data_IF_855770953364
#
_entry.id   IF_855770953364
#
_cell.length_a   1.000
_cell.length_b   1.000
_cell.length_c   1.000
_cell.angle_alpha   90.00
_cell.angle_beta   90.00
_cell.angle_gamma   90.00
#
_symmetry.space_group_name_H-M   'P 1'
#
loop_
_entity.id
_entity.type
_entity.pdbx_description
1 polymer ?
#
# COMPACT_ATOMS: atom_id res chain seq x y z
N UNK A 1 -9.12 -17.94 -1.87
CA UNK A 1 -8.00 -17.57 -0.47
C UNK A 1 -7.19 -19.04 -0.73
N UNK A 2 -5.79 -19.08 -1.03
CA UNK A 2 -4.95 -19.70 -0.42
C UNK A 2 -4.78 -19.71 0.69
N UNK A 3 -4.41 -21.14 1.63
CA UNK A 3 -4.51 -20.84 2.49
C UNK A 3 -3.62 -20.45 3.28
N UNK A 4 -2.40 -19.93 2.66
CA UNK A 4 -1.57 -19.52 3.18
C UNK A 4 -0.61 -17.79 2.27
N UNK A 5 -1.81 -17.13 1.79
CA UNK A 5 -1.46 -15.97 1.09
C UNK A 5 -1.11 -14.85 2.20
N UNK A 6 -0.56 -13.29 1.51
CA UNK A 6 -0.47 -12.54 2.52
C UNK A 6 -1.91 -11.53 1.92
N UNK A 7 -2.51 -10.82 2.93
CA UNK A 7 -3.21 -10.08 2.49
C UNK A 7 -3.13 -8.71 2.14
N UNK A 8 -1.55 -8.48 2.47
CA UNK A 8 -1.35 -6.70 2.33
C UNK A 8 0.21 -6.96 2.27
N UNK A 9 0.65 -6.56 0.41
CA UNK A 9 2.26 -6.51 0.36
C UNK A 9 3.08 -4.94 0.58
N UNK A 10 3.64 -4.84 1.17
CA UNK A 10 4.64 -3.49 1.47
C UNK A 10 5.78 -3.94 0.35
N UNK A 11 5.99 -2.76 -0.28
CA UNK A 11 6.75 -2.13 -1.24
C UNK A 11 8.19 -1.86 -0.10
N UNK A 12 9.40 -2.76 0.00
CA UNK A 12 9.91 -2.24 0.77
C UNK A 12 11.43 -2.04 0.00
N UNK A 13 12.13 -1.43 -0.08
CA UNK A 13 13.96 -0.93 -0.79
C UNK A 13 14.27 -1.00 0.73
N UNK A 14 14.19 -0.80 1.74
CA UNK A 14 14.99 -0.29 2.77
C UNK A 14 15.41 0.83 3.28
N UNK A 15 14.68 1.87 2.56
CA UNK A 15 14.84 3.29 2.49
C UNK A 15 14.25 3.15 3.93
N UNK A 16 14.65 4.61 4.33
CA UNK A 16 14.12 5.32 5.46
C UNK A 16 12.71 5.91 5.61
N UNK A 17 11.96 6.30 4.58
CA UNK A 17 10.63 6.21 3.92
C UNK A 17 9.17 5.21 3.97
N UNK A 18 10.20 3.68 4.07
CA UNK A 18 9.80 2.67 3.64
C UNK A 18 9.11 2.04 5.15
N UNK A 19 9.64 2.63 5.97
CA UNK A 19 9.12 2.58 7.62
C UNK A 19 8.05 3.14 7.77
N UNK A 20 7.60 3.53 6.64
CA UNK A 20 6.18 4.62 6.82
C UNK A 20 5.24 3.37 6.07
N UNK A 21 5.68 3.22 5.31
CA UNK A 21 4.74 1.86 4.97
C UNK A 21 4.78 0.73 5.84
N UNK A 22 5.65 0.51 6.71
CA UNK A 22 5.58 -0.76 7.58
C UNK A 22 4.45 -0.14 8.59
N UNK A 23 4.40 1.13 8.99
CA UNK A 23 3.41 1.69 9.73
C UNK A 23 2.48 1.54 9.55
N UNK A 24 1.87 1.92 7.68
CA UNK A 24 0.83 1.75 7.58
C UNK A 24 -0.07 0.63 7.20
N UNK A 25 1.17 -0.43 6.81
CA UNK A 25 0.65 -1.77 6.82
C UNK A 25 0.33 -2.66 8.19
N UNK A 26 1.22 -2.54 8.81
CA UNK A 26 0.82 -2.93 10.21
C UNK A 26 -0.73 -2.41 10.87
N UNK A 27 -0.80 -0.93 10.62
CA UNK A 27 -2.50 -0.12 11.05
C UNK A 27 -3.48 -1.04 10.10
N UNK A 28 -3.16 -0.96 9.23
CA UNK A 28 -4.13 -1.81 8.32
C UNK A 28 -4.86 -3.50 8.01
N UNK A 29 -3.39 -4.13 8.80
CA UNK A 29 -3.52 -5.69 9.25
C UNK A 29 -3.64 -5.77 10.34
N UNK A 30 -4.18 -4.83 11.58
CA UNK A 30 -4.60 -5.22 13.04
C UNK A 30 -5.36 -6.01 13.35
N UNK A 31 -4.76 -6.88 14.00
CA UNK A 31 -5.74 -8.50 14.71
C UNK A 31 -5.70 -9.51 13.33
N UNK A 32 -6.07 -9.56 12.12
CA UNK A 32 -6.17 -10.46 11.38
C UNK A 32 -5.86 -11.22 9.80
N UNK A 33 -4.99 -9.91 9.85
CA UNK A 33 -4.85 -9.65 8.19
C UNK A 33 -3.36 -10.15 7.70
N UNK A 34 -2.90 -10.40 7.16
CA UNK A 34 -1.52 -11.68 7.09
C UNK A 34 -0.40 -10.48 5.74
N UNK A 35 0.70 -10.20 6.32
CA UNK A 35 1.38 -9.20 5.61
C UNK A 35 2.85 -9.48 4.64
N UNK A 36 3.16 -9.11 3.50
CA UNK A 36 4.56 -9.80 3.58
C UNK A 36 5.29 -8.44 2.68
N UNK A 37 6.38 -8.83 3.47
CA UNK A 37 7.13 -7.65 2.46
C UNK A 37 8.00 -8.15 1.25
N UNK A 38 8.12 -7.18 0.56
CA UNK A 38 8.37 -7.51 -1.26
C UNK A 38 9.82 -6.63 -1.49
N UNK A 39 10.60 -7.02 -2.09
CA UNK A 39 11.69 -6.33 -2.91
C UNK A 39 11.92 -6.83 -4.39
N UNK A 40 11.62 -5.38 -4.80
CA UNK A 40 11.81 -5.72 -6.69
C UNK A 40 12.92 -5.65 -7.35
N UNK A 41 14.04 -6.63 -7.79
CA UNK A 41 15.24 -6.68 -8.58
C UNK A 41 14.96 -6.12 -10.17
N UNK A 42 15.67 -5.33 -10.56
CA UNK A 42 15.12 -5.26 -11.92
C UNK A 42 16.11 -5.82 -13.01
N UNK A 43 17.18 -6.30 -12.41
CA UNK A 43 17.58 -7.51 -13.67
C UNK A 43 18.88 -8.16 -12.59
N UNK A 44 19.51 -9.52 -13.13
CA UNK A 44 20.14 -10.97 -12.37
C UNK A 44 21.44 -10.01 -12.87
N UNK A 45 22.31 -10.08 -11.90
CA UNK A 45 23.63 -10.53 -12.08
C UNK A 45 24.39 -11.00 -13.42
N UNK A 46 25.35 -10.56 -13.92
CA UNK A 46 25.54 -11.67 -15.23
C UNK A 46 26.75 -12.45 -14.37
N UNK A 47 27.59 -11.97 -13.23
CA UNK A 47 28.60 -12.78 -12.43
C UNK A 47 27.72 -13.23 -11.01
N UNK A 48 28.14 -14.40 -10.89
CA UNK A 48 27.36 -15.47 -10.22
C UNK A 48 27.36 -14.65 -8.67
N UNK A 49 28.92 -15.01 -8.67
CA UNK A 49 29.38 -14.16 -7.21
C UNK A 49 28.80 -12.77 -6.78
N UNK A 50 28.35 -11.82 -7.96
CA UNK A 50 28.03 -10.96 -7.43
C UNK A 50 26.39 -10.95 -7.44
N UNK A 51 25.92 -11.98 -8.03
CA UNK A 51 23.82 -12.31 -8.54
C UNK A 51 24.25 -12.81 -6.48
N UNK A 52 25.09 -13.59 -6.21
CA UNK A 52 25.02 -14.18 -4.95
C UNK A 52 24.53 -13.10 -4.15
N UNK A 53 25.63 -12.20 -3.92
CA UNK A 53 25.66 -11.05 -3.19
C UNK A 53 24.34 -9.89 -3.24
N UNK A 54 24.01 -10.04 -4.66
CA UNK A 54 22.81 -8.89 -4.97
C UNK A 54 21.28 -9.28 -4.05
N UNK A 55 21.60 -10.85 -4.11
CA UNK A 55 20.12 -11.75 -3.27
C UNK A 55 20.65 -11.82 -2.22
N UNK A 56 21.57 -12.21 -1.64
CA UNK A 56 21.81 -11.22 0.16
C UNK A 56 21.75 -10.38 0.82
N UNK A 57 21.86 -9.26 -0.10
CA UNK A 57 21.56 -8.22 -0.05
C UNK A 57 20.10 -7.61 0.24
N UNK A 58 19.41 -8.16 -0.70
CA UNK A 58 18.03 -7.83 -0.91
C UNK A 58 17.39 -8.60 0.23
N UNK A 59 17.59 -10.12 0.71
CA UNK A 59 17.21 -10.52 1.60
C UNK A 59 17.50 -9.96 2.83
N UNK A 60 18.35 -9.28 3.11
CA UNK A 60 19.03 -8.85 4.23
C UNK A 60 18.40 -7.46 4.84
N UNK A 61 17.73 -6.81 3.87
CA UNK A 61 16.87 -5.34 3.91
C UNK A 61 15.21 -6.08 4.22
N UNK A 62 14.88 -7.15 4.00
CA UNK A 62 13.62 -7.45 3.91
C UNK A 62 13.84 -8.13 5.36
N UNK A 63 14.71 -8.70 5.95
CA UNK A 63 14.90 -8.97 7.17
C UNK A 63 14.83 -8.56 8.06
N UNK A 64 15.79 -6.98 7.84
CA UNK A 64 15.75 -6.04 8.92
C UNK A 64 14.32 -5.17 8.93
N UNK A 65 13.38 -5.03 8.02
CA UNK A 65 11.46 -4.87 7.63
C UNK A 65 11.37 -5.44 8.56
N UNK A 66 11.08 -6.79 8.20
CA UNK A 66 10.21 -7.45 9.38
C UNK A 66 10.74 -7.40 10.53
N UNK A 67 11.99 -7.11 11.26
CA UNK A 67 12.36 -6.50 12.75
C UNK A 67 11.71 -5.68 12.85
N UNK A 68 11.42 -4.60 11.52
CA UNK A 68 11.44 -3.28 12.13
C UNK A 68 9.53 -3.26 11.91
N UNK A 69 8.82 -4.25 11.48
CA UNK A 69 7.79 -4.34 11.53
C UNK A 69 7.21 -4.89 12.69
N UNK A 70 7.78 -5.26 13.15
CA UNK A 70 7.78 -6.26 15.25
C UNK A 70 7.68 -7.38 14.59
N UNK A 71 7.38 -8.10 13.79
CA UNK A 71 7.15 -9.40 13.16
C UNK A 71 8.44 -10.47 12.63
N UNK A 72 9.67 -11.28 13.21
CA UNK A 72 10.57 -11.63 12.06
C UNK A 72 10.32 -12.91 10.85
N UNK A 73 9.15 -13.21 11.32
CA UNK A 73 8.43 -14.37 11.03
C UNK A 73 7.73 -13.71 9.15
N UNK A 74 7.79 -12.95 9.02
CA UNK A 74 7.13 -12.12 8.24
C UNK A 74 7.03 -12.16 6.73
N UNK A 75 6.33 -13.20 6.17
CA UNK A 75 6.86 -13.28 4.74
C UNK A 75 7.82 -12.02 3.98
N UNK A 76 8.56 -12.82 2.86
CA UNK A 76 9.91 -12.32 2.06
C UNK A 76 9.72 -12.30 1.17
N UNK A 77 10.01 -11.75 0.00
CA UNK A 77 9.51 -12.09 -1.30
C UNK A 77 10.46 -11.46 -1.76
N UNK A 78 11.79 -11.63 -2.87
CA UNK A 78 13.02 -10.79 -3.86
C UNK A 78 11.87 -11.83 -5.19
N UNK A 79 11.65 -10.38 -5.95
CA UNK A 79 11.03 -10.33 -6.91
C UNK A 79 11.77 -10.04 -8.56
N UNK A 80 11.50 -10.12 -9.13
CA UNK A 80 12.53 -9.75 -10.75
C UNK A 80 11.33 -9.42 -11.94
N UNK A 81 11.38 -8.43 -12.15
CA UNK A 81 10.86 -7.46 -12.91
C UNK A 81 11.30 -6.50 -13.78
N UNK A 82 10.82 -5.95 -14.97
CA UNK A 82 11.48 -4.76 -15.31
C UNK A 82 11.01 -3.35 -14.93
N UNK A 83 9.72 -3.29 -13.96
CA UNK A 83 9.09 -2.56 -13.12
C UNK A 83 8.54 -2.82 -11.62
N UNK A 84 9.01 -2.20 -10.41
CA UNK A 84 8.48 -2.51 -9.28
C UNK A 84 7.31 -2.89 -9.11
N UNK A 85 6.23 -1.56 -9.98
CA UNK A 85 4.72 -2.16 -9.82
C UNK A 85 4.45 -3.02 -10.53
N UNK A 86 4.95 -3.69 -11.77
CA UNK A 86 4.57 -4.63 -12.42
C UNK A 86 4.94 -6.15 -11.24
N UNK A 87 6.23 -6.04 -10.98
CA UNK A 87 6.45 -7.03 -10.12
C UNK A 87 5.56 -7.21 -8.86
N UNK A 88 5.31 -6.12 -8.09
CA UNK A 88 4.11 -6.59 -7.45
C UNK A 88 2.75 -6.65 -7.12
N UNK A 89 2.28 -6.05 -8.71
CA UNK A 89 1.14 -6.49 -9.39
C UNK A 89 0.64 -8.13 -9.53
N UNK A 90 2.24 -8.66 -9.88
CA UNK A 90 2.03 -10.04 -9.98
C UNK A 90 2.21 -11.13 -8.82
N UNK A 91 3.24 -10.54 -7.91
CA UNK A 91 3.17 -10.93 -6.45
C UNK A 91 1.51 -11.05 -6.20
N UNK A 92 1.20 -9.82 -5.95
CA UNK A 92 0.07 -9.80 -5.40
C UNK A 92 -1.25 -10.85 -5.96
N UNK A 93 -1.64 -10.89 -7.03
CA UNK A 93 -2.13 -11.91 -8.12
C UNK A 93 -2.01 -13.17 -7.07
N UNK A 94 -0.40 -13.85 -7.34
CA UNK A 94 0.27 -14.95 -6.51
C UNK A 94 -0.33 -15.27 -5.49
N UNK A 95 0.24 -14.25 -4.24
CA UNK A 95 -0.38 -14.33 -2.85
C UNK A 95 -1.84 -14.19 -2.80
N UNK A 96 -2.68 -13.59 -3.60
CA UNK A 96 -4.07 -12.97 -3.65
C UNK A 96 -4.28 -12.02 -2.89
N UNK A 97 -3.21 -11.16 -2.53
CA UNK A 97 -3.45 -9.99 -2.06
C UNK A 97 -3.98 -9.05 -2.47
N UNK A 98 -5.12 -8.19 -1.39
CA UNK A 98 -5.93 -7.21 -1.47
C UNK A 98 -5.35 -5.80 -1.87
N UNK A 99 -4.17 -5.70 -1.06
CA UNK A 99 -3.55 -4.15 -1.05
C UNK A 99 -2.20 -4.29 -1.10
N UNK A 100 -1.36 -3.57 -1.90
CA UNK A 100 -0.37 -2.83 -1.99
C UNK A 100 0.16 -1.37 -1.38
N UNK A 101 1.12 -1.49 -0.51
CA UNK A 101 1.48 -0.79 0.42
C UNK A 101 2.37 -0.09 0.11
N UNK A 102 2.73 1.62 -0.45
CA UNK A 102 3.90 2.41 -1.10
C UNK A 102 4.03 3.10 0.36
N UNK A 103 5.48 3.84 0.58
CA UNK A 103 5.85 4.89 1.34
C UNK A 103 5.68 5.84 0.35
N UNK A 104 5.55 7.13 0.90
CA UNK A 104 5.08 8.60 0.28
C UNK A 104 6.85 8.58 -0.33
N UNK A 105 6.82 9.31 -1.48
CA UNK A 105 8.06 10.22 -2.02
C UNK A 105 8.63 10.81 -1.31
N UNK A 106 10.04 10.88 -1.09
CA UNK A 106 11.32 11.08 -0.10
C UNK A 106 11.15 12.73 0.14
N UNK A 107 10.42 13.71 -0.93
CA UNK A 107 10.10 14.79 -0.85
C UNK A 107 8.98 15.12 -0.42
N UNK A 108 7.98 14.09 -0.10
CA UNK A 108 6.60 14.61 0.12
C UNK A 108 6.82 15.15 1.88
N UNK A 109 5.70 16.72 2.26
CA UNK A 109 5.67 16.83 3.33
C UNK A 109 5.25 16.10 4.48
N UNK A 110 5.60 16.01 5.73
CA UNK A 110 5.07 15.22 6.76
C UNK A 110 3.63 15.26 6.89
N UNK A 111 3.15 14.40 7.00
CA UNK A 111 1.35 14.49 7.62
C UNK A 111 1.17 13.90 5.96
N UNK A 112 1.88 14.18 5.18
CA UNK A 112 0.73 13.91 3.70
C UNK A 112 1.57 12.51 2.55
N UNK A 113 0.41 12.45 1.90
CA UNK A 113 1.11 11.51 1.42
C UNK A 113 0.68 10.86 -0.34
N UNK A 114 2.22 10.87 -0.84
CA UNK A 114 2.46 11.42 -2.15
C UNK A 114 2.89 10.09 -2.83
N UNK A 115 1.97 9.50 -3.86
CA UNK A 115 2.84 8.33 -4.40
C UNK A 115 4.16 8.47 -5.03
N UNK A 116 4.84 7.59 -4.87
CA UNK A 116 6.17 6.95 -5.37
C UNK A 116 5.98 6.37 -7.16
N UNK A 117 6.96 6.70 -7.65
CA UNK A 117 6.79 6.82 -9.41
C UNK A 117 6.08 5.42 -9.74
N UNK A 118 6.57 4.32 -8.78
CA UNK A 118 6.07 3.09 -9.01
C UNK A 118 4.62 2.94 -8.58
N UNK A 119 4.15 3.58 -7.56
CA UNK A 119 2.37 3.45 -7.40
C UNK A 119 1.91 4.25 -8.53
N UNK A 120 2.12 5.97 -8.62
CA UNK A 120 2.09 6.74 -9.61
C UNK A 120 1.29 5.70 -10.84
N UNK A 121 2.34 4.95 -11.51
CA UNK A 121 2.58 4.27 -12.44
C UNK A 121 1.19 3.41 -12.42
N UNK A 122 1.22 2.24 -11.36
CA UNK A 122 -0.32 1.41 -11.37
C UNK A 122 -0.95 2.62 -11.21
N UNK A 123 -1.54 3.21 -10.52
CA UNK A 123 -2.86 3.91 -10.40
C UNK A 123 -2.84 4.71 -12.08
N UNK A 124 -1.79 4.90 -13.09
CA UNK A 124 -2.26 5.16 -14.16
C UNK A 124 -2.33 4.22 -15.29
N UNK A 125 -2.04 3.12 -15.01
CA UNK A 125 -2.08 2.24 -15.89
C UNK A 125 -3.28 1.02 -15.19
N UNK A 126 -3.71 1.43 -14.29
CA UNK A 126 -5.11 0.64 -13.89
C UNK A 126 -4.46 -0.39 -13.48
N UNK A 127 -4.21 -1.19 -11.77
CA UNK A 127 -4.21 -2.42 -11.40
C UNK A 127 -5.63 -2.68 -10.69
N UNK A 128 -5.77 -3.92 -10.59
CA UNK A 128 -6.38 -5.17 -10.05
C UNK A 128 -6.29 -4.67 -8.60
N UNK A 129 -5.59 -4.44 -8.09
CA UNK A 129 -5.04 -4.45 -6.77
C UNK A 129 -4.94 -3.38 -5.81
N UNK A 130 -6.24 -2.97 -4.31
CA UNK A 130 -5.69 -1.74 -3.65
C UNK A 130 -4.17 -1.33 -3.64
N UNK A 131 -4.09 0.08 -3.76
CA UNK A 131 -3.15 0.90 -3.47
C UNK A 131 -3.22 1.78 -2.06
N UNK A 132 -2.31 1.26 -1.02
CA UNK A 132 -2.10 2.04 -0.16
C UNK A 132 -0.68 2.88 -0.23
N UNK A 133 -0.92 4.01 0.06
CA UNK A 133 0.25 5.29 0.36
C UNK A 133 0.03 5.86 1.53
N UNK A 134 1.18 5.55 2.39
CA UNK A 134 1.76 5.47 3.73
C UNK A 134 1.62 7.61 3.67
N UNK A 135 1.05 7.86 4.23
CA UNK A 135 1.57 9.46 5.20
C UNK A 135 3.09 9.66 5.35
N UNK A 136 3.98 10.82 4.93
CA UNK A 136 5.32 11.11 5.04
C UNK A 136 5.68 11.12 6.73
N UNK A 137 6.31 10.27 7.39
CA UNK A 137 6.23 10.85 8.70
C UNK A 137 5.25 9.76 9.57
N UNK A 138 5.21 8.87 9.12
CA UNK A 138 4.09 8.22 10.25
C UNK A 138 5.13 7.24 11.18
N UNK A 139 6.17 6.83 10.55
CA UNK A 139 7.01 5.84 11.43
C UNK A 139 7.58 6.61 12.68
N UNK A 140 7.50 7.87 12.41
CA UNK A 140 7.50 9.08 13.75
C UNK A 140 7.07 8.61 15.43
N UNK A 141 5.95 8.02 14.96
CA UNK A 141 5.05 7.75 16.38
C UNK A 141 4.95 6.15 16.08
N UNK A 142 5.61 5.61 16.86
CA UNK A 142 5.15 3.94 17.22
C UNK A 142 3.75 4.17 17.99
N UNK A 143 3.45 4.71 18.27
CA UNK A 143 2.03 4.38 18.80
C UNK A 143 0.64 5.10 18.16
N UNK A 144 1.51 5.36 16.75
CA UNK A 144 0.33 5.70 15.85
C UNK A 144 -0.75 4.81 15.49
N UNK A 145 -1.87 5.13 15.38
CA UNK A 145 -3.31 4.97 15.51
C UNK A 145 -3.82 5.63 14.19
N UNK A 146 -4.87 4.73 13.65
CA UNK A 146 -6.27 5.27 12.27
C UNK A 146 -6.47 6.09 13.67
N UNK A 147 -6.87 6.88 14.12
CA UNK A 147 -8.38 7.51 14.29
C UNK A 147 -9.57 8.24 13.88
N UNK A 148 -9.21 8.28 12.62
CA UNK A 148 -10.81 8.29 11.80
C UNK A 148 -10.53 8.24 10.03
N UNK A 149 -11.62 7.42 9.76
CA UNK A 149 -11.63 7.06 7.95
C UNK A 149 -11.94 7.79 7.28
N UNK A 150 -12.40 8.82 6.76
CA UNK A 150 -12.66 9.50 5.45
C UNK A 150 -12.82 8.73 3.96
N UNK A 151 -13.93 9.16 3.47
CA UNK A 151 -14.28 8.62 2.28
C UNK A 151 -14.36 9.98 0.98
N UNK A 152 -13.54 10.10 0.41
CA UNK A 152 -13.17 11.34 -0.66
C UNK A 152 -14.38 10.19 -2.26
N UNK A 153 -15.58 10.49 -2.30
CA UNK A 153 -16.47 10.42 -3.25
C UNK A 153 -15.75 10.94 -4.89
N UNK A 154 -15.53 9.39 -5.47
CA UNK A 154 -15.11 9.37 -6.62
C UNK A 154 -16.26 9.50 -8.03
N UNK A 155 -17.39 9.26 -7.19
CA UNK A 155 -18.61 9.04 -7.85
C UNK A 155 -18.75 7.93 -8.60
N UNK A 156 -18.28 6.78 -8.60
CA UNK A 156 -18.09 5.67 -9.38
C UNK A 156 -18.99 4.68 -8.81
N UNK A 157 -18.53 3.83 -7.70
CA UNK A 157 -19.51 3.09 -7.21
C UNK A 157 -19.55 3.28 -5.45
N UNK A 158 -20.05 2.18 -4.80
CA UNK A 158 -19.84 2.09 -3.50
C UNK A 158 -18.56 1.55 -2.63
N UNK A 159 -17.79 1.00 -3.54
CA UNK A 159 -16.79 0.00 -3.04
C UNK A 159 -15.58 0.76 -2.17
N UNK A 160 -15.39 2.26 -1.99
CA UNK A 160 -14.43 2.31 -1.70
C UNK A 160 -15.53 3.08 -0.48
N UNK A 161 -16.81 3.32 -0.14
CA UNK A 161 -17.29 3.34 0.84
C UNK A 161 -17.47 1.73 2.02
N UNK A 162 -17.90 0.95 1.23
CA UNK A 162 -17.70 -0.50 1.64
C UNK A 162 -16.26 -0.99 2.56
N UNK A 163 -15.62 -0.67 1.74
CA UNK A 163 -14.14 -1.01 2.37
C UNK A 163 -13.93 0.30 3.62
N UNK A 164 -14.28 1.60 3.61
CA UNK A 164 -14.00 2.25 4.65
C UNK A 164 -15.16 2.13 5.45
N UNK A 165 -16.12 1.06 5.91
CA UNK A 165 -17.27 0.39 6.58
C UNK A 165 -16.69 -0.51 7.14
N UNK A 166 -16.23 -1.50 6.20
CA UNK A 166 -15.40 -2.80 6.80
C UNK A 166 -14.27 -2.33 7.82
N UNK A 167 -12.73 -1.51 7.52
CA UNK A 167 -12.01 -0.99 8.06
C UNK A 167 -11.99 -0.61 9.20
N UNK A 168 -13.20 0.62 8.87
CA UNK A 168 -13.76 1.27 10.53
C UNK A 168 -14.25 0.65 11.36
N UNK A 169 -14.93 -0.57 11.76
CA UNK A 169 -15.98 -1.40 12.38
C UNK A 169 -14.48 -2.61 12.79
N UNK A 170 -13.62 -3.13 11.86
CA UNK A 170 -12.60 -3.58 12.19
C UNK A 170 -11.75 -2.77 13.00
N UNK A 171 -11.41 -2.00 13.00
CA UNK A 171 -10.71 -0.77 13.90
C UNK A 171 -11.22 -0.03 14.77
N UNK A 172 -12.74 0.11 14.95
CA UNK A 172 -13.50 0.19 16.12
C UNK A 172 -13.25 2.04 15.77
N UNK A 173 -13.22 3.02 15.06
CA UNK A 173 -13.17 4.46 14.63
C UNK A 173 -14.26 4.65 13.38
N UNK A 174 -14.82 6.35 13.80
CA UNK A 174 -15.81 6.62 13.22
C UNK A 174 -15.07 6.66 11.56
N UNK A 175 -16.18 6.23 10.58
CA UNK A 175 -15.86 7.27 9.30
C UNK A 175 -16.57 8.71 9.26
N UNK A 176 -15.10 9.59 9.09
CA UNK A 176 -15.72 11.07 9.48
C UNK A 176 -15.73 11.65 7.85
N UNK A 177 -16.80 13.15 7.96
CA UNK A 177 -17.15 13.33 7.15
C UNK A 177 -15.99 14.38 6.36
N UNK A 178 -15.03 14.83 7.50
CA UNK A 178 -14.15 15.60 6.54
C UNK A 178 -12.67 14.86 6.14
N UNK A 179 -12.20 15.01 5.10
CA UNK A 179 -11.00 14.24 4.28
C UNK A 179 -10.04 15.14 4.55
N UNK A 180 -9.63 16.13 5.14
CA UNK A 180 -8.88 17.03 5.22
C UNK A 180 -8.12 16.72 6.60
N UNK A 181 -8.94 16.38 7.27
CA UNK A 181 -8.83 15.91 9.37
C UNK A 181 -8.38 14.13 9.42
N UNK A 182 -8.54 13.75 7.98
CA UNK A 182 -8.65 12.02 8.71
C UNK A 182 -7.43 11.54 8.21
N UNK A 183 -6.94 10.11 9.27
CA UNK A 183 -6.01 10.01 9.19
C UNK A 183 -5.44 8.90 8.45
N UNK A 184 -6.89 8.18 7.55
CA UNK A 184 -6.71 7.36 6.27
C UNK A 184 -7.53 7.99 5.52
N UNK A 185 -7.52 8.11 4.19
CA UNK A 185 -8.32 8.80 3.35
C UNK A 185 -9.05 7.42 2.20
N UNK A 186 -9.78 6.91 1.90
CA UNK A 186 -10.21 5.68 1.29
C UNK A 186 -11.35 6.29 -0.16
N UNK A 187 -10.38 6.36 -1.16
CA UNK A 187 -11.08 6.45 -2.45
C UNK A 187 -11.38 5.69 -3.33
N UNK A 188 -12.01 5.73 -4.52
CA UNK A 188 -12.51 4.88 -5.09
C UNK A 188 -12.33 5.39 -6.54
N UNK A 189 -12.40 3.96 -7.45
CA UNK A 189 -12.21 4.60 -8.88
C UNK A 189 -13.45 5.67 -9.18
N UNK A 190 -12.76 6.24 -10.41
CA UNK A 190 -13.95 6.90 -11.11
C UNK A 190 -14.81 6.34 -12.16
N UNK A 191 -16.35 7.20 -12.79
CA UNK A 191 -17.23 6.48 -12.73
C UNK A 191 -17.09 6.25 -14.17
N UNK A 192 -17.35 4.63 -14.88
CA UNK A 192 -17.16 4.23 -15.86
C UNK A 192 -15.59 4.02 -16.32
N UNK A 193 -14.81 3.53 -14.75
CA UNK A 193 -13.75 2.63 -14.46
C UNK A 193 -13.81 0.90 -14.84
N UNK A 194 -13.15 0.52 -15.63
CA UNK A 194 -13.38 -1.06 -15.88
C UNK A 194 -13.67 -1.92 -14.42
N UNK A 195 -14.67 -2.49 -14.55
CA UNK A 195 -14.69 -3.64 -13.23
C UNK A 195 -13.35 -4.47 -12.76
N UNK A 196 -12.77 -4.20 -11.11
CA UNK A 196 -11.97 -4.99 -10.81
C UNK A 196 -10.58 -3.88 -10.77
N UNK A 197 -10.70 -2.71 -11.51
CA UNK A 197 -9.54 -2.00 -11.29
C UNK A 197 -9.80 -0.80 -11.24
N UNK A 198 -8.35 0.26 -10.72
CA UNK A 198 -7.93 0.94 -10.44
C UNK A 198 -8.34 2.19 -11.58
N UNK A 199 -8.32 3.57 -11.50
CA UNK A 199 -8.85 4.54 -12.87
C UNK A 199 -9.02 5.94 -12.06
N UNK A 200 -8.50 6.89 -11.29
CA UNK A 200 -8.04 8.18 -10.51
C UNK A 200 -9.06 9.42 -11.58
N UNK A 201 -10.03 9.82 -11.14
CA UNK A 201 -10.28 11.10 -12.16
C UNK A 201 -8.55 12.02 -11.73
N UNK A 202 -8.96 13.47 -12.32
CA UNK A 202 -8.07 14.11 -12.18
C UNK A 202 -8.29 15.32 -11.10
N UNK A 203 -9.45 15.38 -11.02
CA UNK A 203 -10.06 15.99 -9.27
C UNK A 203 -9.78 15.08 -8.33
N UNK A 204 -10.09 13.41 -7.85
CA UNK A 204 -9.70 13.08 -7.23
C UNK A 204 -7.99 13.13 -6.46
N UNK A 205 -7.08 13.04 -8.02
CA UNK A 205 -5.64 13.20 -7.70
C UNK A 205 -5.80 14.22 -6.85
N UNK A 206 -5.81 15.40 -7.31
CA UNK A 206 -6.02 17.09 -6.66
C UNK A 206 -6.11 17.09 -5.35
N UNK A 207 -7.33 16.71 -5.20
CA UNK A 207 -8.10 16.26 -3.67
C UNK A 207 -7.02 15.89 -2.76
N UNK A 208 -6.38 14.05 -3.39
CA UNK A 208 -5.61 13.52 -2.97
C UNK A 208 -4.26 14.30 -1.94
N UNK A 209 -3.76 14.74 -3.41
CA UNK A 209 -2.35 16.02 -3.33
C UNK A 209 -2.51 16.67 -2.23
N UNK A 210 -3.74 17.62 -2.28
CA UNK A 210 -4.07 18.71 -0.87
C UNK A 210 -4.51 18.28 0.78
N UNK A 211 -4.74 16.92 0.33
CA UNK A 211 -5.21 16.08 1.69
C UNK A 211 -3.88 15.59 2.83
N UNK A 212 -4.16 15.18 4.03
CA UNK A 212 -3.42 14.59 4.73
C UNK A 212 -4.01 13.45 5.30
N UNK A 213 -2.70 12.71 5.91
CA UNK A 213 -3.25 11.52 6.21
C UNK A 213 -2.60 10.14 5.15
N UNK A 214 -2.77 9.18 5.29
CA UNK A 214 -2.57 8.09 4.67
C UNK A 214 -3.86 7.73 3.55
N UNK A 215 -3.67 7.34 2.33
CA UNK A 215 -4.63 7.31 1.52
C UNK A 215 -4.30 5.82 0.83
N UNK A 216 -5.74 4.97 0.62
CA UNK A 216 -5.90 3.85 0.50
C UNK A 216 -6.99 3.72 -1.03
N UNK A 217 -6.54 3.58 -2.39
CA UNK A 217 -7.25 3.71 -3.66
C UNK A 217 -7.68 2.49 -3.60
N UNK A 218 -9.14 2.29 -3.96
CA UNK A 218 -10.26 1.17 -3.54
C UNK A 218 -10.17 0.72 -5.53
N UNK A 219 -9.85 -0.53 -5.92
CA UNK A 219 -10.74 -0.60 -8.05
C UNK A 219 -12.08 -0.83 -7.49
N UNK A 220 -12.55 -0.30 -9.02
CA UNK A 220 -13.99 -0.16 -9.44
C UNK A 220 -14.72 -1.43 -8.55
N UNK A 221 -15.61 -1.75 -8.29
CA UNK A 221 -16.42 -2.59 -8.15
C UNK A 221 -16.18 -4.12 -6.90
N UNK A 222 -14.78 -3.53 -6.12
CA UNK A 222 -14.11 -4.25 -5.62
C UNK A 222 -14.20 -3.84 -4.34
N UNK A 223 -14.54 -4.01 -3.14
CA UNK A 223 -14.53 -3.65 -1.65
C UNK A 223 -13.29 -4.19 -1.41
N UNK A 224 -12.29 -3.97 -0.19
CA UNK A 224 -11.43 -4.46 0.14
C UNK A 224 -11.72 -5.39 1.37
N UNK A 225 -11.04 -6.41 1.69
CA UNK A 225 -11.31 -7.48 2.68
C UNK A 225 -10.23 -7.49 3.24
N UNK A 226 -10.29 -7.15 5.11
CA UNK A 226 -9.27 -6.86 6.29
C UNK A 226 -9.49 -7.71 7.03
#
# INVERSE_FOLDING_TARGET
>A
MGPNGADVIISYDGTPNDDDALALGRLLTKGTSTVALAYVRHAPEFDPDREALAQHDAESRLEQGAVRLGDPGTPRHVVFSSSTGAGLEELAAAEGASIIVFASDYRTPPGHAEPPASAQRLLEIGCETGIGVAAAGLRADPEATIGSIAVLPAGGDDAAQQTADTLAAKLGVPVAADVATADLIVTGSQPGAPAGRIALSGSARAMLDASRGSVLVVPSGKPLQF
#
